data_IF_349640990389
#
_entry.id   IF_349640990389
#
_cell.length_a   1.000
_cell.length_b   1.000
_cell.length_c   1.000
_cell.angle_alpha   90.00
_cell.angle_beta   90.00
_cell.angle_gamma   90.00
#
_symmetry.space_group_name_H-M   'P 1'
#
loop_
_entity.id
_entity.type
_entity.pdbx_description
1 polymer ?
#
# COMPACT_ATOMS: atom_id res chain seq x y z
N UNK A 1 -0.22 -1.14 3.90
CA UNK A 1 0.37 -1.70 3.05
C UNK A 1 2.13 -1.82 3.59
N UNK A 2 2.81 -2.83 3.38
CA UNK A 2 4.33 -3.06 3.74
C UNK A 2 4.97 -2.15 3.27
N UNK A 3 4.95 -1.44 1.51
CA UNK A 3 5.56 -0.14 1.51
C UNK A 3 5.08 1.04 2.09
N UNK A 4 3.90 1.13 2.31
CA UNK A 4 3.67 2.62 3.07
C UNK A 4 4.15 2.63 4.28
N UNK A 5 3.67 1.34 4.83
CA UNK A 5 4.45 1.15 6.57
C UNK A 5 6.14 1.66 6.57
N UNK A 6 7.11 0.67 6.06
CA UNK A 6 8.36 1.43 5.64
C UNK A 6 8.89 2.46 4.85
N UNK A 7 7.68 3.13 4.02
CA UNK A 7 7.76 4.76 3.66
C UNK A 7 7.42 5.46 5.22
N UNK A 8 7.36 5.21 6.07
CA UNK A 8 6.76 6.01 7.38
C UNK A 8 7.62 5.87 8.31
N UNK A 9 8.19 4.20 8.33
CA UNK A 9 9.10 4.32 9.21
C UNK A 9 10.46 4.78 9.02
N UNK A 10 11.37 5.19 7.60
CA UNK A 10 12.13 5.24 6.73
C UNK A 10 12.32 6.67 7.04
N UNK A 11 11.23 7.28 7.21
CA UNK A 11 10.56 8.43 6.82
C UNK A 11 11.26 9.46 5.48
N UNK A 12 10.46 8.43 4.35
CA UNK A 12 11.23 8.92 2.86
C UNK A 12 10.11 9.38 2.16
N UNK A 13 10.33 10.23 1.28
CA UNK A 13 9.57 10.47 0.04
C UNK A 13 9.33 8.90 -0.87
N UNK A 14 8.14 8.92 -2.24
CA UNK A 14 7.58 7.91 -2.28
C UNK A 14 9.09 7.24 -3.94
N UNK A 15 9.61 8.34 -4.22
CA UNK A 15 10.82 7.88 -5.13
C UNK A 15 12.04 7.37 -4.36
N UNK A 16 12.24 6.88 -3.17
CA UNK A 16 13.15 6.23 -2.20
C UNK A 16 13.80 5.11 -2.49
N UNK A 17 14.92 5.29 -3.13
CA UNK A 17 15.60 4.19 -3.96
C UNK A 17 15.39 3.04 -2.74
N UNK A 18 15.17 3.12 -1.49
CA UNK A 18 14.87 1.78 -0.69
C UNK A 18 14.29 1.12 -1.09
N UNK A 19 12.90 2.04 -1.26
CA UNK A 19 11.33 1.21 -1.36
C UNK A 19 11.86 0.91 -2.94
N UNK A 20 12.12 1.61 -3.76
CA UNK A 20 12.41 0.54 -5.04
C UNK A 20 12.78 -0.95 -5.26
N UNK A 21 14.13 -0.76 -4.50
CA UNK A 21 14.73 -2.08 -3.63
C UNK A 21 13.76 -3.43 -2.96
N UNK A 22 12.87 -3.22 -2.71
CA UNK A 22 11.62 -3.59 -1.63
C UNK A 22 11.04 -4.20 -2.78
N UNK A 23 10.09 -3.00 -3.21
CA UNK A 23 9.26 -3.29 -4.55
C UNK A 23 10.27 -4.43 -5.20
N UNK A 24 11.23 -4.49 -6.07
CA UNK A 24 11.65 -4.46 -7.03
C UNK A 24 11.72 -6.67 -6.29
N UNK A 25 12.44 -6.68 -4.99
CA UNK A 25 12.58 -7.75 -4.23
C UNK A 25 11.38 -8.21 -4.42
N UNK A 26 9.90 -8.03 -3.95
CA UNK A 26 8.82 -8.27 -4.27
C UNK A 26 8.27 -9.29 -5.39
N UNK A 27 8.45 -8.53 -6.45
CA UNK A 27 8.37 -8.47 -7.91
C UNK A 27 8.84 -9.64 -8.74
N UNK A 28 10.31 -9.80 -7.95
CA UNK A 28 11.24 -10.68 -8.81
C UNK A 28 10.97 -11.89 -8.75
N UNK A 29 10.12 -12.71 -8.41
CA UNK A 29 9.01 -13.83 -7.81
C UNK A 29 8.03 -13.95 -8.99
N UNK A 30 7.80 -13.33 -9.18
CA UNK A 30 6.84 -13.64 -10.54
C UNK A 30 7.26 -13.14 -12.05
N UNK A 31 8.87 -13.49 -11.78
CA UNK A 31 9.22 -12.65 -12.94
C UNK A 31 9.70 -13.85 -14.29
N UNK A 32 9.09 -14.61 -13.80
CA UNK A 32 9.03 -16.04 -14.25
C UNK A 32 7.48 -16.35 -15.05
N UNK A 33 6.88 -15.36 -14.68
CA UNK A 33 5.28 -15.46 -15.23
C UNK A 33 5.02 -14.41 -16.16
N UNK A 34 5.81 -12.88 -16.01
CA UNK A 34 5.38 -11.65 -16.30
C UNK A 34 6.53 -11.14 -16.21
N UNK A 35 6.94 -10.82 -17.28
CA UNK A 35 8.33 -9.58 -17.58
C UNK A 35 8.29 -8.82 -16.16
N UNK A 36 9.64 -8.57 -15.71
CA UNK A 36 9.18 -7.63 -14.56
C UNK A 36 9.07 -6.14 -15.11
N UNK A 37 9.11 -5.30 -15.94
CA UNK A 37 8.96 -4.24 -16.71
C UNK A 37 7.69 -4.03 -16.95
N UNK A 38 6.56 -4.90 -16.89
CA UNK A 38 4.87 -5.26 -17.19
C UNK A 38 4.72 -5.09 -15.43
N UNK A 39 5.45 -5.81 -15.03
CA UNK A 39 5.30 -6.11 -13.44
C UNK A 39 5.24 -4.69 -12.19
N UNK A 40 6.24 -3.86 -12.50
CA UNK A 40 6.66 -2.58 -12.32
C UNK A 40 5.59 -1.54 -12.36
N UNK A 41 5.43 -1.52 -14.05
CA UNK A 41 4.16 -0.72 -14.48
C UNK A 41 2.28 -0.95 -13.90
N UNK A 42 2.79 -2.60 -13.99
CA UNK A 42 1.21 -2.65 -12.75
C UNK A 42 1.33 -2.01 -11.27
N UNK A 43 2.36 -2.14 -10.35
CA UNK A 43 2.64 -1.57 -9.53
C UNK A 43 1.84 -0.20 -8.75
N UNK A 44 1.44 1.10 -9.21
CA UNK A 44 1.04 1.95 -8.51
C UNK A 44 -0.10 1.45 -8.63
N UNK A 45 -1.15 0.93 -9.74
CA UNK A 45 -1.90 0.25 -9.46
C UNK A 45 -2.73 -0.68 -8.61
N UNK A 46 -1.83 -1.87 -8.26
CA UNK A 46 -2.27 -2.60 -7.38
C UNK A 46 -1.72 -2.32 -5.68
N UNK A 47 -0.79 -1.00 -5.49
CA UNK A 47 -0.69 -0.26 -4.46
C UNK A 47 -1.92 0.38 -3.83
N UNK A 48 -2.82 1.37 -4.75
CA UNK A 48 -4.35 1.75 -4.76
C UNK A 48 -5.15 0.65 -4.25
N UNK A 49 -5.41 -0.50 -5.03
CA UNK A 49 -5.92 -1.54 -4.92
C UNK A 49 -5.91 -2.23 -3.55
N UNK A 50 -4.72 -2.09 -3.34
CA UNK A 50 -3.98 -3.01 -2.06
C UNK A 50 -4.93 -2.04 -1.06
N UNK A 51 -4.73 -0.57 -0.72
CA UNK A 51 -5.12 0.30 0.08
C UNK A 51 -7.11 0.26 -0.06
N UNK A 52 -7.82 -0.04 -0.60
CA UNK A 52 -8.82 -0.08 -1.09
C UNK A 52 -8.77 -1.69 -0.22
N UNK A 53 -8.55 -2.98 -0.36
CA UNK A 53 -8.81 -3.91 0.08
C UNK A 53 -8.32 -4.14 1.64
N UNK A 54 -7.55 -2.75 2.40
CA UNK A 54 -7.13 -2.86 3.29
C UNK A 54 -8.20 -2.16 4.46
N UNK A 55 -8.86 -1.49 3.60
CA UNK A 55 -10.19 -0.36 4.32
C UNK A 55 -11.16 -1.34 4.69
N UNK A 56 -11.53 -2.32 2.99
CA UNK A 56 -12.63 -2.81 3.22
C UNK A 56 -12.24 -4.04 4.35
N UNK A 57 -11.24 -4.85 4.39
CA UNK A 57 -10.57 -5.53 5.68
C UNK A 57 -11.15 -5.17 7.13
N UNK A 58 -10.84 -3.56 7.40
CA UNK A 58 -11.23 -3.24 8.28
C UNK A 58 -12.57 -2.67 8.65
N UNK A 59 -13.29 -2.59 7.69
CA UNK A 59 -15.21 -2.63 7.49
C UNK A 59 -15.47 -3.52 7.64
N UNK A 60 -15.53 -4.92 7.47
CA UNK A 60 -15.66 -6.26 8.08
C UNK A 60 -15.72 -6.34 9.32
N UNK A 61 -14.50 -6.15 10.02
CA UNK A 61 -14.28 -6.22 11.55
C UNK A 61 -15.13 -5.48 12.37
N UNK A 62 -15.48 -3.85 11.84
CA UNK A 62 -15.92 -2.85 12.92
C UNK A 62 -17.49 -3.33 13.25
N UNK A 63 -18.48 -4.38 12.50
CA UNK A 63 -19.62 -4.79 13.40
C UNK A 63 -19.29 -5.94 14.24
N UNK A 64 -18.19 -6.35 14.58
CA UNK A 64 -17.89 -7.43 15.96
C UNK A 64 -17.12 -6.62 17.01
N UNK A 65 -17.02 -4.94 16.44
CA UNK A 65 -16.11 -4.73 18.23
C UNK A 65 -17.02 -4.16 19.10
N UNK A 66 -16.48 -4.22 20.57
CA UNK A 66 -16.93 -3.43 21.27
C UNK A 66 -16.89 -1.90 20.99
N UNK A 67 -18.11 -1.16 22.11
CA UNK A 67 -17.73 0.36 21.68
C UNK A 67 -16.11 0.85 22.33
N UNK A 68 -15.19 0.54 23.09
CA UNK A 68 -13.99 0.59 23.39
C UNK A 68 -12.63 0.21 22.43
N UNK A 69 -13.29 -1.20 21.50
CA UNK A 69 -12.58 -1.36 20.76
C UNK A 69 -12.68 -0.23 19.36
N UNK A 70 -13.68 0.27 19.07
CA UNK A 70 -14.09 0.96 18.28
C UNK A 70 -13.63 2.31 18.13
N UNK A 71 -13.90 2.93 20.05
CA UNK A 71 -13.01 3.88 19.72
C UNK A 71 -11.38 4.01 19.47
N UNK A 72 -10.59 3.47 19.72
CA UNK A 72 -9.42 2.89 19.34
C UNK A 72 -9.22 2.54 17.74
N UNK A 73 -10.03 1.94 17.24
CA UNK A 73 -9.98 1.74 15.82
C UNK A 73 -10.71 2.15 14.60
N UNK A 74 -11.87 3.29 15.21
CA UNK A 74 -12.95 3.39 14.00
C UNK A 74 -12.14 4.68 12.79
N UNK A 75 -10.30 5.09 13.42
CA UNK A 75 -9.84 5.79 11.95
C UNK A 75 -8.55 4.74 11.15
N UNK A 76 -8.94 3.46 11.36
CA UNK A 76 -8.16 2.81 10.41
C UNK A 76 -8.56 2.47 9.16
N UNK A 77 -9.96 2.46 8.70
CA UNK A 77 -10.74 2.29 7.22
C UNK A 77 -10.17 3.10 6.67
N UNK A 78 -11.06 4.98 7.53
CA UNK A 78 -10.86 6.31 6.82
C UNK A 78 -9.51 6.20 6.33
N UNK A 79 -8.30 6.25 7.05
CA UNK A 79 -6.85 5.96 7.00
C UNK A 79 -6.30 5.44 5.50
N UNK A 80 -6.89 4.71 4.88
CA UNK A 80 -6.40 3.46 3.97
C UNK A 80 -7.14 4.14 3.17
N UNK A 81 -8.20 4.65 2.99
CA UNK A 81 -9.33 5.42 1.91
C UNK A 81 -8.75 6.87 1.95
N UNK A 82 -7.99 7.44 2.73
CA UNK A 82 -7.33 8.87 2.23
C UNK A 82 -6.23 8.63 1.65
N UNK A 83 -5.20 7.65 2.09
CA UNK A 83 -4.41 7.31 1.49
C UNK A 83 -4.54 6.67 -0.27
N UNK A 84 -5.56 6.55 -0.53
CA UNK A 84 -5.57 6.61 -2.25
C UNK A 84 -5.33 8.47 -2.40
N UNK A 85 -5.49 9.14 -1.71
CA UNK A 85 -4.80 10.97 -2.69
C UNK A 85 -3.73 10.70 -2.96
N UNK A 86 -2.92 9.88 -1.98
CA UNK A 86 -1.33 10.04 -2.41
C UNK A 86 -0.74 9.11 -3.42
N UNK A 87 0.09 9.70 -3.85
CA UNK A 87 1.09 9.02 -4.78
C UNK A 87 1.31 7.43 -4.02
N UNK A 88 1.75 6.29 -4.76
CA UNK A 88 1.83 5.18 -4.73
C UNK A 88 3.83 5.42 -4.18
N UNK A 89 4.17 4.69 -3.88
CA UNK A 89 5.69 4.68 -3.36
C UNK A 89 6.24 3.66 -4.34
N UNK A 90 6.84 4.19 -5.55
CA UNK A 90 7.56 3.57 -6.49
C UNK A 90 6.68 4.06 -8.02
N UNK A 91 5.57 5.29 -7.97
CA UNK A 91 4.61 5.31 -8.94
C UNK A 91 6.35 5.81 -10.52
N UNK A 92 5.51 5.58 -11.75
CA UNK A 92 6.70 5.86 -12.95
C UNK A 92 6.77 7.52 -12.50
N UNK A 93 8.33 8.26 -12.22
CA UNK A 93 7.95 9.57 -12.09
C UNK A 93 7.03 10.47 -13.04
N UNK A 94 6.13 10.97 -12.29
CA UNK A 94 5.44 12.04 -13.83
C UNK A 94 6.15 13.07 -14.11
N UNK A 95 6.44 12.63 -15.40
CA UNK A 95 6.74 13.81 -16.47
C UNK A 95 5.80 14.62 -16.41
#
# INVERSE_FOLDING_TARGET
MPLDSLRAQLDTGPDDSRLARVADAALEVWSDLVPLTRLRAALPAALRLGRLARAESWLRCYPSMTDAELADYRGAAPRWLLGLIDDPPSGPARG
#
